data_IF_051320730039
#
_entry.id   IF_051320730039
#
_cell.length_a   1.000
_cell.length_b   1.000
_cell.length_c   1.000
_cell.angle_alpha   90.00
_cell.angle_beta   90.00
_cell.angle_gamma   90.00
#
_symmetry.space_group_name_H-M   'P 1'
#
loop_
_entity.id
_entity.type
_entity.pdbx_description
1 polymer ?
#
# COMPACT_ATOMS: atom_id res chain seq x y z
N UNK A 1 -11.46 9.71 13.77
CA UNK A 1 -9.98 9.73 13.45
C UNK A 1 -9.34 8.34 12.40
N UNK A 2 -9.90 8.49 11.19
CA UNK A 2 -9.16 6.99 10.76
C UNK A 2 -7.52 7.19 10.79
N UNK A 3 -7.15 8.39 10.21
CA UNK A 3 -5.70 8.87 10.32
C UNK A 3 -5.17 8.89 11.64
N UNK A 4 -5.11 9.04 12.95
CA UNK A 4 -4.94 9.07 14.13
C UNK A 4 -4.77 7.40 14.38
N UNK A 5 -6.22 6.51 13.91
CA UNK A 5 -6.03 4.90 14.02
C UNK A 5 -4.84 4.34 13.44
N UNK A 6 -4.64 4.84 12.06
CA UNK A 6 -3.62 3.82 11.57
C UNK A 6 -2.33 5.07 10.63
N UNK A 7 -1.63 5.11 11.80
CA UNK A 7 -0.32 6.52 11.88
C UNK A 7 0.85 5.96 10.72
N UNK A 8 0.86 4.74 10.62
CA UNK A 8 1.64 3.94 9.75
C UNK A 8 1.42 4.03 8.16
N UNK A 9 0.10 4.31 7.89
CA UNK A 9 -0.17 4.71 6.30
C UNK A 9 -0.43 6.41 6.44
N UNK A 10 -0.28 6.64 4.99
CA UNK A 10 -0.33 7.95 4.36
C UNK A 10 -1.88 7.61 3.95
N UNK A 11 -3.27 8.57 4.57
CA UNK A 11 -4.16 7.98 3.85
C UNK A 11 -4.58 9.23 2.72
N UNK A 12 -5.00 9.26 1.66
CA UNK A 12 -5.43 10.36 1.37
C UNK A 12 -6.85 9.92 0.37
N UNK A 13 -7.79 10.90 -0.01
CA UNK A 13 -9.23 10.74 -1.25
C UNK A 13 -8.71 11.32 -2.33
N UNK A 14 -8.63 10.37 -3.12
CA UNK A 14 -8.99 11.00 -4.46
C UNK A 14 -10.03 10.38 -5.26
N UNK A 15 -10.04 10.41 -6.96
CA UNK A 15 -11.03 10.81 -7.47
C UNK A 15 -10.77 9.86 -8.57
N UNK A 16 -11.53 9.00 -8.78
CA UNK A 16 -11.59 8.04 -10.20
C UNK A 16 -11.63 9.05 -11.58
N UNK A 17 -11.99 7.95 -12.60
CA UNK A 17 -12.27 9.11 -14.11
C UNK A 17 -13.55 9.08 -14.26
N UNK A 18 -14.56 8.94 -13.03
CA UNK A 18 -15.73 8.89 -13.33
C UNK A 18 -16.17 9.90 -12.42
N UNK A 19 -15.03 10.66 -11.95
CA UNK A 19 -14.91 11.85 -10.34
C UNK A 19 -15.67 11.19 -9.19
N UNK A 20 -15.71 10.02 -9.17
CA UNK A 20 -16.45 8.83 -7.66
C UNK A 20 -15.08 8.80 -6.93
N UNK A 21 -15.48 10.00 -5.76
CA UNK A 21 -14.35 9.49 -4.37
C UNK A 21 -14.37 8.17 -4.26
N UNK A 22 -13.30 7.63 -3.79
CA UNK A 22 -12.05 7.03 -3.08
C UNK A 22 -11.22 7.29 -2.18
N UNK A 23 -10.69 6.42 -0.67
CA UNK A 23 -9.75 6.66 -0.35
C UNK A 23 -8.83 5.53 -0.80
N UNK A 24 -7.45 5.82 -0.20
CA UNK A 24 -6.50 5.21 -0.28
C UNK A 24 -5.41 4.93 0.40
N UNK A 25 -4.91 4.43 1.28
CA UNK A 25 -3.64 3.99 2.37
C UNK A 25 -2.27 3.52 1.63
N UNK A 26 -1.42 4.16 1.62
CA UNK A 26 -0.16 3.70 1.34
C UNK A 26 0.41 3.30 2.55
N UNK A 27 1.67 2.76 2.75
CA UNK A 27 2.33 2.62 3.84
C UNK A 27 3.38 3.64 4.05
N UNK A 28 3.77 3.86 5.25
CA UNK A 28 4.95 5.55 4.89
C UNK A 28 6.32 4.26 4.59
N UNK A 29 7.07 4.60 3.96
CA UNK A 29 8.37 4.36 3.63
C UNK A 29 9.21 3.79 4.96
N UNK A 30 9.32 4.28 5.86
CA UNK A 30 10.35 4.41 7.50
C UNK A 30 9.30 2.68 8.09
N UNK A 31 8.31 2.51 7.15
CA UNK A 31 7.32 1.50 8.03
C UNK A 31 7.62 0.21 6.31
N UNK A 32 8.15 0.69 5.51
CA UNK A 32 8.66 -0.53 4.33
C UNK A 32 9.51 -1.14 4.94
N UNK A 33 9.48 -2.84 4.76
CA UNK A 33 10.53 -3.79 4.71
C UNK A 33 10.92 -4.00 3.67
N UNK A 34 10.18 -3.84 2.32
CA UNK A 34 10.93 -4.33 1.08
C UNK A 34 10.61 -2.78 0.41
N UNK A 35 11.03 -3.05 -0.96
CA UNK A 35 11.09 -2.06 -1.61
C UNK A 35 9.78 -1.60 -2.17
N UNK A 36 8.23 -1.93 -2.11
CA UNK A 36 7.49 -2.20 -2.87
C UNK A 36 6.32 -1.50 -2.33
N UNK A 37 5.54 -0.24 -2.13
CA UNK A 37 4.43 0.38 -1.18
C UNK A 37 3.13 -0.61 -1.52
N UNK A 38 2.82 -1.11 -0.07
CA UNK A 38 1.74 -1.42 0.38
C UNK A 38 0.57 -0.12 0.01
N UNK A 39 -0.18 -0.62 -0.72
CA UNK A 39 -1.50 0.10 -1.28
C UNK A 39 -2.89 -0.44 -1.34
N UNK A 40 -3.73 0.05 -0.47
CA UNK A 40 -4.85 -0.39 0.04
C UNK A 40 -6.24 0.57 -0.73
N UNK A 41 -6.71 -0.01 -1.18
CA UNK A 41 -8.20 1.74 -1.56
C UNK A 41 -9.08 1.14 -0.84
N UNK A 42 -10.46 1.82 -0.94
CA UNK A 42 -11.68 1.77 -0.42
C UNK A 42 -12.69 2.48 -1.18
N UNK A 43 -13.91 2.89 -1.24
CA UNK A 43 -14.67 3.38 -1.96
C UNK A 43 -15.19 4.34 -0.39
N UNK A 44 -14.75 4.30 0.88
CA UNK A 44 -15.42 4.86 2.03
C UNK A 44 -14.58 4.90 2.80
N UNK A 45 -14.63 5.22 4.29
CA UNK A 45 -14.12 5.24 5.29
C UNK A 45 -14.25 3.72 6.25
N UNK A 46 -15.33 3.45 6.24
CA UNK A 46 -15.88 2.24 6.99
C UNK A 46 -15.19 0.88 5.89
N UNK A 47 -14.82 0.94 4.51
CA UNK A 47 -14.61 -0.15 4.35
C UNK A 47 -13.19 -0.44 4.23
N UNK A 48 -12.20 1.24 4.00
CA UNK A 48 -11.23 1.13 4.56
C UNK A 48 -10.36 0.87 5.74
N UNK A 49 -11.73 1.30 6.69
CA UNK A 49 -11.09 0.65 8.37
C UNK A 49 -11.49 -0.81 8.12
N UNK A 50 -12.37 -1.32 7.69
CA UNK A 50 -12.32 -2.92 7.76
C UNK A 50 -11.07 -3.38 7.07
N UNK A 51 -10.94 -3.31 5.95
CA UNK A 51 -9.79 -3.59 5.19
C UNK A 51 -8.27 -3.07 5.61
N UNK A 52 -8.28 -2.29 6.21
CA UNK A 52 -6.83 -2.23 7.50
C UNK A 52 -6.89 -2.69 8.76
N UNK A 53 -7.90 -3.14 9.39
CA UNK A 53 -8.25 -4.08 10.46
C UNK A 53 -7.88 -5.35 10.09
N UNK A 54 -8.30 -5.88 9.12
CA UNK A 54 -7.96 -6.96 7.84
C UNK A 54 -6.78 -7.09 7.42
N UNK A 55 -6.09 -5.66 7.55
CA UNK A 55 -4.69 -5.88 7.08
C UNK A 55 -3.96 -5.70 8.06
N UNK A 56 -4.30 -5.83 9.12
CA UNK A 56 -3.26 -6.33 10.50
C UNK A 56 -2.90 -7.79 10.53
N UNK A 57 -3.53 -8.31 9.38
CA UNK A 57 -3.04 -9.56 8.57
C UNK A 57 -1.98 -9.30 7.80
N UNK A 58 -1.33 -8.07 7.84
CA UNK A 58 0.13 -7.52 7.30
C UNK A 58 1.23 -8.63 7.73
N UNK A 59 1.03 -9.21 8.54
CA UNK A 59 1.84 -10.31 9.31
C UNK A 59 1.48 -11.68 8.05
N UNK A 60 0.40 -12.08 7.79
CA UNK A 60 0.70 -12.83 6.60
C UNK A 60 1.04 -12.24 5.13
N UNK A 61 0.61 -10.95 5.30
CA UNK A 61 1.44 -10.87 4.08
C UNK A 61 2.44 -10.42 3.72
N UNK A 62 3.17 -10.11 5.18
CA UNK A 62 4.48 -9.99 5.07
C UNK A 62 5.61 -11.53 4.60
N UNK A 63 4.33 -12.22 5.27
CA UNK A 63 4.70 -14.23 5.08
C UNK A 63 4.85 -13.95 3.97
N UNK A 64 3.21 -14.10 3.20
CA UNK A 64 3.29 -14.20 1.98
C UNK A 64 4.34 -13.47 0.69
N UNK A 65 4.29 -12.29 0.92
CA UNK A 65 5.86 -11.58 0.20
C UNK A 65 7.13 -11.79 0.58
N UNK A 66 7.35 -12.67 1.87
CA UNK A 66 8.81 -13.18 1.99
C UNK A 66 8.76 -14.38 1.27
N UNK A 67 7.90 -15.32 1.53
CA UNK A 67 7.07 -16.57 0.77
C UNK A 67 7.45 -16.50 -0.23
N UNK A 68 6.89 -15.22 -1.41
CA UNK A 68 7.27 -14.77 -2.72
C UNK A 68 8.27 -14.59 -3.71
N UNK A 69 9.19 -13.91 -2.37
CA UNK A 69 10.37 -13.56 -2.30
C UNK A 69 11.51 -14.81 -2.79
N UNK A 70 11.02 -15.63 -1.61
CA UNK A 70 12.16 -16.78 -1.33
C UNK A 70 12.14 -17.68 -2.54
N UNK A 71 10.62 -17.85 -3.40
CA UNK A 71 10.74 -18.67 -4.60
C UNK A 71 10.90 -18.04 -6.00
N UNK A 72 11.21 -16.96 -5.82
CA UNK A 72 11.88 -16.02 -7.12
C UNK A 72 11.03 -15.14 -7.62
N UNK A 73 9.35 -15.45 -7.34
CA UNK A 73 8.12 -15.55 -7.79
C UNK A 73 7.79 -13.85 -8.19
N UNK A 74 8.86 -12.73 -7.46
CA UNK A 74 8.66 -11.39 -7.51
C UNK A 74 9.28 -11.08 -8.33
N UNK A 75 9.04 -10.40 -9.34
CA UNK A 75 10.25 -9.48 -10.41
C UNK A 75 10.65 -8.41 -9.47
N UNK A 76 12.14 -8.57 -9.76
CA UNK A 76 13.19 -7.58 -9.27
C UNK A 76 12.55 -5.78 -9.82
N UNK A 77 12.13 -5.37 -8.42
CA UNK A 77 11.55 -4.44 -9.06
C UNK A 77 12.69 -3.45 -9.26
N UNK A 78 12.50 -2.91 -10.30
CA UNK A 78 13.73 -1.56 -11.27
C UNK A 78 13.24 -0.89 -11.11
N UNK A 79 14.09 0.46 -10.39
CA UNK A 79 12.91 1.98 -10.22
C UNK A 79 12.83 2.26 -11.77
N UNK A 80 12.61 3.04 -12.21
CA UNK A 80 12.03 3.35 -13.55
C UNK A 80 13.30 4.58 -14.17
N UNK A 81 13.86 4.54 -14.75
CA UNK A 81 14.91 4.68 -15.29
C UNK A 81 14.96 6.21 -15.02
N UNK A 82 15.81 7.17 -14.40
CA UNK A 82 16.09 8.35 -13.83
C UNK A 82 15.84 8.75 -15.06
N UNK A 83 15.75 9.99 -15.58
CA UNK A 83 15.39 10.99 -16.89
C UNK A 83 17.16 11.36 -17.25
N UNK A 84 17.08 10.22 -18.42
CA UNK A 84 18.88 10.83 -19.09
C UNK A 84 19.15 11.98 -19.25
N UNK A 85 20.02 12.76 -18.10
CA UNK A 85 20.90 13.41 -18.48
C UNK A 85 21.61 13.50 -19.50
N UNK A 86 21.08 14.10 -20.66
CA UNK A 86 22.27 14.43 -21.77
C UNK A 86 21.92 16.16 -21.81
#
# INVERSE_FOLDING_TARGET
>A
MLRAQFAMFEICELHDHCGRPYLSAVLKPHYMSTSLPVLVTAVNADELTDRLRDAALTERLRVAIYALRDRGLLPEWQPPDAPNTQ
#
